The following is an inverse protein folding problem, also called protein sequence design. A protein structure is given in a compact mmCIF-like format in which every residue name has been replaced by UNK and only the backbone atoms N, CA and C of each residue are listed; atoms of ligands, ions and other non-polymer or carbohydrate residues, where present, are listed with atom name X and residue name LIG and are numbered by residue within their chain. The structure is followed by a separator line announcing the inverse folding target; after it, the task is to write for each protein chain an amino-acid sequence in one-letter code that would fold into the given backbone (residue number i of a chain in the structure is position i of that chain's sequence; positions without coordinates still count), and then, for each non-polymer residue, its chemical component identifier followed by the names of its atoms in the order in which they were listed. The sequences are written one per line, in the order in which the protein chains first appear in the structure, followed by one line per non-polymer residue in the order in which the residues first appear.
data_IF_527906084512
#
_entry.id   IF_527906084512
#
_cell.length_a   1.000
_cell.length_b   1.000
_cell.length_c   1.000
_cell.angle_alpha   90.00
_cell.angle_beta   90.00
_cell.angle_gamma   90.00
#
_symmetry.space_group_name_H-M   'P 1'
#
loop_
_entity.id
_entity.type
_entity.pdbx_description
1 polymer ?
#
# COMPACT_ATOMS: atom_id res chain seq x y z
N UNK A 1 12.53 6.89 -2.59
CA UNK A 1 13.38 5.76 -3.23
C UNK A 1 11.52 5.06 -4.11
N UNK A 2 11.52 4.26 -4.85
CA UNK A 2 10.16 3.84 -5.78
C UNK A 2 10.53 2.42 -5.17
N UNK A 3 9.41 1.69 -4.40
CA UNK A 3 9.11 0.42 -3.95
C UNK A 3 8.16 -0.21 -4.04
N UNK A 4 8.07 -1.16 -4.85
CA UNK A 4 6.92 -2.39 -5.53
C UNK A 4 6.85 -3.09 -4.20
N UNK A 5 6.06 -3.33 -4.41
CA UNK A 5 5.18 -4.80 -3.57
C UNK A 5 3.47 -5.24 -4.22
N UNK A 6 3.80 -6.34 -3.72
CA UNK A 6 2.47 -7.49 -4.20
C UNK A 6 1.44 -7.11 -3.32
N UNK A 7 0.07 -6.75 -3.75
CA UNK A 7 -1.08 -6.15 -2.80
C UNK A 7 -2.47 -7.24 -3.00
N UNK A 8 -3.02 -8.20 -2.70
CA UNK A 8 -4.22 -8.83 -2.85
C UNK A 8 -5.02 -8.58 -1.33
N UNK A 9 -6.32 -8.76 -1.85
CA UNK A 9 -7.91 -8.85 -1.50
C UNK A 9 -8.15 -7.73 -1.44
N UNK A 10 -8.03 -6.95 -2.42
CA UNK A 10 -8.70 -5.91 -2.83
C UNK A 10 -9.67 -6.26 -4.09
N UNK A 11 -11.09 -6.12 -4.56
CA UNK A 11 -11.62 -6.11 -5.17
C UNK A 11 -12.37 -5.31 -6.24
N UNK A 12 -12.01 -4.46 -5.37
CA UNK A 12 -12.89 -2.41 -5.81
C UNK A 12 -11.77 -2.03 -5.84
N UNK A 13 -11.98 -1.20 -7.11
CA UNK A 13 -11.54 -0.01 -7.49
C UNK A 13 -11.30 1.30 -6.69
N UNK A 14 -12.39 1.18 -6.29
CA UNK A 14 -12.64 2.30 -5.25
C UNK A 14 -11.95 2.36 -3.86
N UNK A 15 -12.07 0.82 -3.11
CA UNK A 15 -11.36 0.35 -2.24
C UNK A 15 -9.92 0.90 -1.93
N UNK A 16 -9.23 0.59 -3.42
CA UNK A 16 -8.03 0.53 -3.88
C UNK A 16 -7.61 2.12 -3.74
N UNK A 17 -8.43 2.85 -4.13
CA UNK A 17 -8.38 4.48 -4.29
C UNK A 17 -8.01 5.03 -2.99
N UNK A 18 -9.13 4.34 -2.03
CA UNK A 18 -9.15 5.10 -0.66
C UNK A 18 -7.87 4.58 -0.14
N UNK A 19 -6.91 3.15 -0.13
CA UNK A 19 -6.31 2.41 0.57
C UNK A 19 -5.06 3.65 0.11
N UNK A 20 -4.76 3.57 -1.23
CA UNK A 20 -3.91 4.43 -1.50
C UNK A 20 -3.83 5.83 -1.01
N UNK A 21 -4.70 6.40 -0.75
CA UNK A 21 -4.97 8.03 0.02
C UNK A 21 -4.25 7.57 1.27
N UNK A 22 -5.19 6.52 1.98
CA UNK A 22 -4.53 6.68 3.39
C UNK A 22 -2.81 6.25 3.59
N UNK A 23 -2.60 5.41 2.75
CA UNK A 23 -1.55 5.23 2.52
C UNK A 23 -0.30 6.44 2.02
N UNK A 24 -0.73 7.33 1.11
CA UNK A 24 0.06 8.38 1.27
C UNK A 24 0.09 9.74 2.12
N UNK A 25 -0.89 9.53 3.45
CA UNK A 25 -1.12 9.81 4.65
C UNK A 25 0.01 9.74 5.58
N UNK A 26 0.58 8.42 5.41
CA UNK A 26 1.86 8.19 6.30
C UNK A 26 2.68 8.77 6.37
N UNK A 27 3.73 9.47 7.54
CA UNK A 27 4.76 9.90 7.69
C UNK A 27 5.60 9.06 6.82
N UNK A 28 6.64 9.57 6.25
CA UNK A 28 7.26 9.22 5.40
C UNK A 28 7.33 8.83 4.34
N UNK A 29 6.19 7.89 3.78
CA UNK A 29 6.04 7.93 2.33
C UNK A 29 5.36 9.01 1.29
N UNK A 30 5.97 9.41 0.46
CA UNK A 30 5.64 10.27 -0.54
C UNK A 30 4.47 9.90 -1.25
N UNK A 31 4.32 9.06 -1.81
CA UNK A 31 3.32 8.84 -2.79
C UNK A 31 2.82 7.32 -3.00
N UNK A 32 1.59 6.96 -2.81
CA UNK A 32 1.48 5.41 -2.93
C UNK A 32 0.24 5.37 -4.29
N UNK A 33 0.25 4.58 -5.03
CA UNK A 33 -0.94 3.82 -5.76
C UNK A 33 -1.24 2.36 -5.84
N UNK A 34 -2.05 2.10 -5.91
CA UNK A 34 -2.43 0.77 -5.98
C UNK A 34 -3.13 0.58 -7.15
N UNK A 35 -2.82 -0.55 -8.06
CA UNK A 35 -3.48 -1.34 -9.02
C UNK A 35 -3.92 -2.61 -8.86
N UNK A 36 -5.13 -2.53 -8.28
CA UNK A 36 -6.20 -4.08 -8.23
C UNK A 36 -6.08 -4.94 -9.36
N UNK A 37 -5.84 -4.26 -10.74
CA UNK A 37 -6.15 -5.70 -11.70
C UNK A 37 -4.62 -6.26 -11.59
N UNK A 38 -3.83 -5.68 -11.19
CA UNK A 38 -2.44 -6.12 -11.28
C UNK A 38 -1.71 -6.72 -9.92
N UNK A 39 -2.84 -6.26 -8.75
CA UNK A 39 -2.38 -6.46 -7.72
C UNK A 39 -0.86 -6.13 -7.57
N UNK A 40 -1.14 -4.83 -7.37
CA UNK A 40 0.71 -3.84 -7.89
C UNK A 40 0.12 -2.76 -6.74
N UNK A 41 1.50 -2.89 -6.22
CA UNK A 41 1.70 -1.50 -4.98
C UNK A 41 2.97 -0.96 -5.20
N UNK A 42 2.53 0.07 -5.56
CA UNK A 42 3.66 1.09 -5.81
C UNK A 42 3.94 2.33 -5.22
N UNK A 43 4.96 2.31 -4.23
CA UNK A 43 5.10 3.57 -2.97
C UNK A 43 6.56 4.30 -3.55
N UNK A 44 6.35 5.51 -3.53
CA UNK A 44 7.49 6.10 -3.63
C UNK A 44 7.58 6.63 -1.64
N UNK A 45 8.90 6.43 -1.39
CA UNK A 45 8.97 7.04 0.31
C UNK A 45 10.25 6.77 0.32
N UNK A 46 11.53 7.41 1.30
CA UNK A 46 12.34 8.03 1.81
C UNK A 46 13.34 6.81 2.74
N UNK A 47 11.97 6.00 3.74
CA UNK A 47 12.05 4.62 4.41
C UNK A 47 12.50 3.61 3.37
N UNK A 48 13.05 2.79 4.76
CA UNK A 48 13.89 1.35 3.97
C UNK A 48 12.39 0.35 3.93
N UNK A 49 13.40 -0.29 3.12
CA UNK A 49 11.76 -1.30 2.00
C UNK A 49 11.19 -2.17 3.48
N UNK A 50 11.77 -2.51 4.52
CA UNK A 50 11.47 -2.88 5.56
C UNK A 50 10.26 -2.26 6.84
N UNK A 51 11.08 -0.88 7.08
CA UNK A 51 9.77 -0.10 7.86
C UNK A 51 8.77 0.27 6.64
N UNK A 52 8.96 0.46 5.08
CA UNK A 52 7.56 1.12 4.40
C UNK A 52 6.50 -0.02 4.42
N UNK A 53 7.10 -1.23 4.42
CA UNK A 53 6.41 -2.71 4.24
C UNK A 53 5.21 -2.85 5.40
N UNK A 54 5.99 -2.02 6.95
CA UNK A 54 5.21 -2.64 8.19
C UNK A 54 4.04 -1.59 8.25
N UNK A 55 4.07 -0.03 7.88
CA UNK A 55 3.70 0.88 7.58
C UNK A 55 2.53 1.02 6.74
N UNK A 56 2.68 0.21 5.61
CA UNK A 56 1.94 -0.19 5.07
C UNK A 56 0.93 -0.69 5.02
N UNK A 57 1.60 -2.12 5.29
CA UNK A 57 0.68 -3.66 6.03
C UNK A 57 -0.37 -2.99 7.20
N UNK A 58 -0.04 -2.22 8.18
CA UNK A 58 -0.39 -1.86 9.32
C UNK A 58 -2.03 -0.92 8.81
N UNK A 59 -1.51 0.01 7.97
CA UNK A 59 -2.73 0.76 7.41
C UNK A 59 -3.58 -0.41 6.60
N UNK A 60 -3.06 -1.00 5.90
CA UNK A 60 -4.04 -2.20 4.69
C UNK A 60 -4.54 -2.56 5.99
N UNK A 61 -4.39 -3.28 7.27
CA UNK A 61 -5.03 -3.82 7.85
C UNK A 61 -5.94 -3.35 9.20
N UNK A 62 -5.67 -2.27 9.03
CA UNK A 62 -6.55 -1.27 9.75
C UNK A 62 -7.72 -1.07 8.59
N UNK A 63 -7.63 -1.08 7.39
CA UNK A 63 -8.74 -0.24 6.57
C UNK A 63 -9.50 -1.92 5.70
N UNK A 64 -8.89 -3.03 6.03
CA UNK A 64 -9.33 -4.13 5.60
C UNK A 64 -8.47 -5.46 6.13
N UNK A 65 -8.57 -6.51 6.67
CA UNK A 65 -8.16 -7.84 7.65
C UNK A 65 -7.81 -8.59 5.92
N UNK A 66 -8.58 -8.57 5.37
CA UNK A 66 -8.12 -9.49 4.18
C UNK A 66 -7.32 -8.70 2.80
N UNK A 67 -7.00 -7.64 3.10
CA UNK A 67 -5.60 -6.68 2.32
C UNK A 67 -4.40 -7.66 2.77
N UNK A 68 -3.37 -8.87 1.81
CA UNK A 68 -1.84 -8.51 2.36
C UNK A 68 -1.31 -7.90 1.31
N UNK A 69 -0.10 -7.69 1.94
CA UNK A 69 1.14 -6.91 1.12
C UNK A 69 2.11 -8.09 1.53
N UNK A 70 2.57 -7.83 0.18
CA UNK A 70 3.97 -8.89 -0.01
C UNK A 70 5.02 -7.64 -0.80
N UNK A 71 6.29 -8.49 -0.33
CA UNK A 71 7.09 -8.06 -1.82
C UNK A 71 7.38 -8.47 -3.18
#
# INVERSE_FOLDING_TARGET
MKLKYTITGLDCPNCAAKLAGNMEKIEGIESAKINFLTEKLTVETTLDEACALEKLSSEAKKFSRDVVIEK
#
